data_IF_307213686676
#
_entry.id   IF_307213686676
#
_cell.length_a   1.000
_cell.length_b   1.000
_cell.length_c   1.000
_cell.angle_alpha   90.00
_cell.angle_beta   90.00
_cell.angle_gamma   90.00
#
_symmetry.space_group_name_H-M   'P 1'
#
loop_
_entity.id
_entity.type
_entity.pdbx_description
1 polymer ?
#
# COMPACT_ATOMS: atom_id res chain seq x y z
N UNK A 1 7.89 3.48 -2.90
CA UNK A 1 8.39 3.93 -1.05
C UNK A 1 7.67 3.33 0.10
N UNK A 2 7.77 3.20 0.50
CA UNK A 2 6.85 2.50 1.73
C UNK A 2 6.46 3.74 2.86
N UNK A 3 5.53 4.67 3.10
CA UNK A 3 5.34 5.43 4.09
C UNK A 3 4.83 5.15 5.07
N UNK A 4 5.21 5.18 6.55
CA UNK A 4 5.05 5.37 7.63
C UNK A 4 3.98 6.70 8.62
N UNK A 5 3.38 6.83 9.16
CA UNK A 5 2.87 7.90 9.95
C UNK A 5 3.10 7.52 11.23
N UNK A 6 3.91 7.99 11.72
CA UNK A 6 4.18 7.92 12.93
C UNK A 6 3.84 9.31 14.20
N UNK A 7 2.57 8.92 15.18
CA UNK A 7 1.92 9.85 15.75
C UNK A 7 1.82 9.79 17.20
N UNK A 8 1.73 10.64 17.99
CA UNK A 8 1.44 11.11 19.36
C UNK A 8 0.74 9.95 20.06
N UNK A 9 0.66 9.41 21.05
CA UNK A 9 -0.26 8.55 21.83
C UNK A 9 -1.34 9.20 22.73
N UNK A 10 -1.91 10.48 22.13
CA UNK A 10 -2.89 11.60 22.93
C UNK A 10 -4.00 11.68 21.46
N UNK A 11 -5.06 12.20 21.84
CA UNK A 11 -6.29 12.74 21.28
C UNK A 11 -5.88 13.77 20.22
N UNK A 12 -4.73 14.05 20.35
CA UNK A 12 -4.19 14.93 19.27
C UNK A 12 -3.37 14.36 18.02
N UNK A 13 -3.06 13.10 18.48
CA UNK A 13 -2.41 12.11 17.16
C UNK A 13 -3.26 11.42 16.72
N UNK A 14 -4.61 11.35 17.43
CA UNK A 14 -5.86 10.27 16.67
C UNK A 14 -6.65 11.00 15.74
N UNK A 15 -5.99 13.25 15.88
CA UNK A 15 -7.09 13.66 15.02
C UNK A 15 -5.48 13.72 13.72
N UNK A 16 -4.95 13.91 13.76
CA UNK A 16 -3.74 14.23 12.65
C UNK A 16 -3.94 12.17 11.74
N UNK A 17 -4.14 11.35 12.48
CA UNK A 17 -4.19 10.36 11.49
C UNK A 17 -5.53 10.71 10.68
N UNK A 18 -6.66 10.50 11.29
CA UNK A 18 -7.78 11.25 10.68
C UNK A 18 -7.65 12.35 9.21
N UNK A 19 -7.07 13.28 9.23
CA UNK A 19 -6.65 14.24 8.55
C UNK A 19 -5.71 13.41 7.52
N UNK A 20 -4.69 13.02 7.93
CA UNK A 20 -3.48 12.19 6.86
C UNK A 20 -4.76 11.50 6.17
N UNK A 21 -4.88 10.34 6.56
CA UNK A 21 -5.81 9.30 5.36
C UNK A 21 -6.71 9.95 4.85
N UNK A 22 -7.04 11.29 4.70
CA UNK A 22 -7.83 11.86 3.94
C UNK A 22 -6.87 12.83 2.84
N UNK A 23 -5.80 13.14 3.51
CA UNK A 23 -5.09 13.87 2.52
C UNK A 23 -3.79 13.01 1.75
N UNK A 24 -3.34 12.26 2.05
CA UNK A 24 -1.62 11.70 1.94
C UNK A 24 -1.95 10.18 1.75
N UNK A 25 -1.12 9.32 0.99
CA UNK A 25 -0.77 7.48 0.27
C UNK A 25 -0.73 6.93 1.78
N UNK A 26 -0.62 6.38 2.60
CA UNK A 26 0.15 6.04 3.68
C UNK A 26 -0.32 4.33 3.95
N UNK A 27 1.09 3.66 3.73
CA UNK A 27 0.79 2.17 4.03
C UNK A 27 0.89 2.01 5.50
N UNK A 28 1.76 2.70 6.77
CA UNK A 28 1.35 2.02 7.98
C UNK A 28 1.31 3.22 9.21
N UNK A 29 0.72 2.89 9.83
CA UNK A 29 0.43 3.64 10.86
C UNK A 29 1.38 3.31 12.40
N UNK A 30 1.92 4.14 13.10
CA UNK A 30 2.55 4.09 14.58
C UNK A 30 2.41 4.48 15.19
N UNK A 31 2.38 4.67 16.51
CA UNK A 31 1.40 4.95 17.37
C UNK A 31 2.50 4.98 18.64
N UNK A 32 2.58 6.37 19.34
CA UNK A 32 3.21 6.37 20.78
C UNK A 32 2.49 5.59 21.70
N UNK A 33 2.66 5.20 23.07
CA UNK A 33 2.16 4.86 24.08
C UNK A 33 1.13 6.18 24.30
N UNK A 34 0.30 5.32 24.68
CA UNK A 34 -1.07 6.26 25.60
C UNK A 34 -0.10 7.49 25.94
N UNK A 35 -0.67 8.71 26.48
CA UNK A 35 -0.40 10.01 26.99
C UNK A 35 1.30 9.94 26.66
N UNK A 36 1.89 9.47 25.77
CA UNK A 36 3.29 10.33 26.23
C UNK A 36 3.04 10.40 24.68
N UNK A 37 4.14 11.57 24.00
CA UNK A 37 4.38 12.18 22.74
C UNK A 37 5.92 12.15 22.15
N UNK A 38 5.69 11.52 21.04
CA UNK A 38 7.18 11.24 20.49
C UNK A 38 7.99 12.00 20.83
N UNK A 39 7.83 12.86 20.94
CA UNK A 39 9.93 13.86 21.21
C UNK A 39 10.10 13.41 22.98
N UNK A 40 8.87 12.64 23.74
CA UNK A 40 9.82 12.08 25.09
C UNK A 40 9.76 10.79 24.91
N UNK A 41 9.46 10.12 24.01
CA UNK A 41 9.95 8.70 24.02
C UNK A 41 11.63 8.58 23.69
N UNK A 42 12.28 7.30 24.63
CA UNK A 42 13.29 6.60 24.52
C UNK A 42 13.42 6.25 23.38
N UNK A 43 14.57 5.84 22.46
CA UNK A 43 15.12 5.37 21.57
C UNK A 43 14.58 3.85 21.39
N UNK A 44 14.21 2.98 22.46
CA UNK A 44 13.69 2.21 22.49
C UNK A 44 11.87 1.66 22.24
N UNK A 45 11.81 2.36 22.81
CA UNK A 45 10.25 3.18 22.71
C UNK A 45 9.90 3.31 21.15
N UNK A 46 10.71 4.06 20.12
CA UNK A 46 10.47 4.66 18.96
C UNK A 46 10.78 3.24 18.45
N UNK A 47 11.71 2.32 18.28
CA UNK A 47 11.95 1.14 18.00
C UNK A 47 10.81 0.11 17.92
N UNK A 48 9.92 0.26 19.24
CA UNK A 48 8.97 -0.73 19.49
C UNK A 48 7.90 -0.18 19.08
N UNK A 49 7.68 1.12 19.08
CA UNK A 49 6.20 1.68 18.52
C UNK A 49 6.23 1.27 16.99
N UNK A 50 7.31 1.76 15.84
CA UNK A 50 8.01 1.01 14.81
C UNK A 50 7.60 -0.62 14.30
N UNK A 51 7.96 -1.18 15.42
CA UNK A 51 7.84 -2.85 15.32
C UNK A 51 6.46 -3.16 15.07
N UNK A 52 5.66 -2.47 16.19
CA UNK A 52 4.20 -2.82 15.84
C UNK A 52 3.35 -1.66 15.12
N UNK A 53 3.70 -0.79 13.87
CA UNK A 53 3.18 -0.70 13.02
C UNK A 53 1.95 -1.58 12.65
N UNK A 54 1.08 -0.70 12.15
CA UNK A 54 -0.27 -1.03 12.17
C UNK A 54 -0.38 -0.71 10.62
N UNK A 55 -1.20 -1.62 9.64
CA UNK A 55 -1.54 -1.29 8.45
C UNK A 55 -2.48 -0.27 8.36
N UNK A 56 -3.19 0.38 7.42
CA UNK A 56 -4.04 1.58 7.13
C UNK A 56 -5.45 0.91 7.34
N UNK A 57 -5.72 -0.38 6.90
CA UNK A 57 -7.21 -1.08 6.93
C UNK A 57 -7.44 -1.27 8.11
N UNK A 58 -6.80 -1.85 8.88
CA UNK A 58 -7.28 -2.08 10.69
C UNK A 58 -7.19 -0.89 11.50
N UNK A 59 -6.53 0.24 10.95
CA UNK A 59 -6.48 1.85 11.44
C UNK A 59 -8.50 2.30 11.19
N UNK A 60 -8.60 1.93 10.00
CA UNK A 60 -10.11 2.39 9.51
C UNK A 60 -11.00 1.80 10.39
N UNK A 61 -10.76 0.47 10.64
CA UNK A 61 -11.62 0.05 11.33
C UNK A 61 -12.13 0.46 12.89
N UNK A 62 -10.67 0.58 13.17
CA UNK A 62 -10.73 0.72 14.30
C UNK A 62 -11.81 2.34 14.86
N UNK A 63 -11.29 3.30 14.03
CA UNK A 63 -11.58 4.49 14.25
C UNK A 63 -13.38 5.00 13.87
N UNK A 64 -14.06 3.88 13.17
CA UNK A 64 -15.50 3.97 12.84
C UNK A 64 -15.27 5.21 11.86
N UNK A 65 -14.26 5.82 10.86
CA UNK A 65 -14.10 6.73 10.57
C UNK A 65 -15.61 6.01 8.67
N UNK A 66 -16.97 6.65 9.21
CA UNK A 66 -17.25 6.56 7.92
C UNK A 66 -16.48 7.01 7.10
N UNK A 67 -16.18 6.79 5.62
CA UNK A 67 -15.58 6.91 4.71
C UNK A 67 -16.93 7.39 3.82
N UNK A 68 -17.54 8.45 4.02
CA UNK A 68 -17.54 9.21 2.99
C UNK A 68 -16.52 9.75 1.89
N UNK A 69 -16.86 8.94 0.98
CA UNK A 69 -15.86 9.56 -0.20
C UNK A 69 -16.38 10.77 -0.64
N UNK A 70 -15.74 11.78 -0.15
CA UNK A 70 -15.98 12.95 -0.42
C UNK A 70 -15.35 12.98 -1.68
N UNK A 71 -16.47 13.01 -3.03
CA UNK A 71 -16.23 13.10 -4.20
C UNK A 71 -15.22 14.77 -4.46
N UNK A 72 -14.35 14.66 -4.66
CA UNK A 72 -13.61 16.10 -4.52
C UNK A 72 -14.80 16.53 -5.51
N UNK A 73 -15.13 17.68 -4.77
CA UNK A 73 -15.96 19.02 -5.43
C UNK A 73 -15.08 19.44 -6.37
N UNK A 74 -15.14 19.05 -7.86
CA UNK A 74 -14.83 20.10 -8.98
C UNK A 74 -14.91 21.66 -8.44
N UNK A 75 -14.07 22.17 -7.90
CA UNK A 75 -14.38 23.66 -7.89
C UNK A 75 -14.11 24.71 -9.09
N UNK A 76 -14.78 23.83 -10.12
CA UNK A 76 -14.95 24.88 -11.51
C UNK A 76 -16.48 25.10 -11.86
N UNK A 77 -16.16 26.64 -12.27
CA UNK A 77 -17.26 27.26 -13.17
C UNK A 77 -18.74 27.23 -12.41
N UNK A 78 -19.25 28.15 -11.96
CA UNK A 78 -20.32 29.54 -12.28
C UNK A 78 -21.01 29.21 -11.01
N UNK A 79 -20.35 30.93 -10.27
CA UNK A 79 -21.65 31.69 -10.28
C UNK A 79 -20.82 33.40 -10.29
N UNK A 80 -20.97 33.51 -11.63
CA UNK A 80 -20.80 35.07 -12.17
C UNK A 80 -22.34 35.83 -11.77
N UNK A 81 -22.84 36.56 -11.22
CA UNK A 81 -23.80 37.19 -10.95
C UNK A 81 -24.28 37.44 -9.66
N UNK A 82 -23.77 38.47 -8.95
CA UNK A 82 -24.61 39.61 -8.05
C UNK A 82 -23.53 40.76 -7.87
N UNK A 83 -23.53 41.59 -8.46
CA UNK A 83 -23.13 43.08 -8.02
C UNK A 83 -24.03 43.80 -7.34
N UNK A 84 -23.69 43.91 -6.45
CA UNK A 84 -24.14 45.36 -5.72
C UNK A 84 -23.13 46.26 -4.82
N UNK A 85 -23.19 46.99 -5.37
CA UNK A 85 -22.00 48.57 -4.83
C UNK A 85 -22.37 48.83 -3.48
N UNK A 86 -21.56 49.42 -2.49
CA UNK A 86 -21.05 50.61 -2.64
C UNK A 86 -20.08 51.12 -1.22
N UNK A 87 -19.28 51.43 -1.34
CA UNK A 87 -18.60 51.52 -0.19
C UNK A 87 -17.96 52.53 1.20
N UNK A 88 -17.52 51.93 1.79
CA UNK A 88 -16.94 52.76 2.84
C UNK A 88 -15.39 52.73 3.34
N UNK A 89 -14.45 53.94 2.80
CA UNK A 89 -13.03 53.90 3.54
C UNK A 89 -13.44 54.76 5.10
N UNK A 90 -12.27 54.50 5.76
CA UNK A 90 -11.61 54.96 7.09
C UNK A 90 -10.54 54.75 7.56
N UNK A 91 -9.42 55.20 6.78
CA UNK A 91 -7.88 55.70 7.37
C UNK A 91 -7.18 54.93 8.34
N UNK A 92 -5.81 55.10 7.89
CA UNK A 92 -5.03 54.46 8.40
C UNK A 92 -4.63 55.75 10.23
N UNK A 93 -3.77 55.16 10.69
CA UNK A 93 -2.68 55.34 11.81
C UNK A 93 -2.72 54.38 12.87
N UNK A 94 -1.53 53.76 13.70
CA UNK A 94 -0.19 54.26 13.63
C UNK A 94 1.32 53.14 14.10
N UNK A 95 2.15 53.75 13.51
CA UNK A 95 3.20 53.12 14.18
C UNK A 95 3.56 51.99 15.32
N UNK A 96 4.29 50.78 15.15
CA UNK A 96 5.64 50.71 16.13
C UNK A 96 6.94 50.00 14.99
N UNK A 97 7.97 51.52 14.68
CA UNK A 97 8.87 50.78 14.00
C UNK A 97 10.26 50.26 15.51
N UNK A 98 10.82 49.28 15.05
CA UNK A 98 12.55 49.45 15.69
C UNK A 98 12.90 48.70 15.18
N UNK A 99 13.45 48.15 14.01
CA UNK A 99 15.14 48.60 13.68
C UNK A 99 16.12 48.35 14.96
N UNK A 100 16.72 47.43 14.55
CA UNK A 100 18.50 47.06 14.94
C UNK A 100 18.71 46.44 13.14
N UNK A 101 19.98 46.80 13.16
CA UNK A 101 20.83 46.71 11.53
C UNK A 101 21.72 45.24 11.83
N UNK A 102 22.32 45.53 10.76
CA UNK A 102 22.33 44.14 10.40
C UNK A 102 24.37 43.67 10.70
N UNK A 103 25.15 42.61 10.64
CA UNK A 103 26.57 42.14 10.84
C UNK A 103 26.60 40.99 9.60
N UNK A 104 27.85 42.14 8.80
CA UNK A 104 28.19 41.27 7.70
C UNK A 104 29.32 40.76 8.14
N UNK A 105 29.71 39.17 7.47
CA UNK A 105 31.02 38.75 6.64
C UNK A 105 30.92 37.53 6.08
N UNK A 106 31.51 38.28 4.56
CA UNK A 106 32.12 37.56 3.61
C UNK A 106 31.59 36.21 2.73
N UNK A 107 31.27 36.03 1.57
CA UNK A 107 31.22 35.04 0.44
C UNK A 107 32.25 34.13 0.12
N UNK A 108 31.93 33.02 0.27
CA UNK A 108 33.38 32.29 -0.42
C UNK A 108 31.96 31.53 -1.93
N UNK A 109 32.68 32.05 -3.35
CA UNK A 109 33.07 31.58 -4.70
C UNK A 109 33.59 30.66 -4.59
N UNK A 110 33.17 29.36 -5.46
CA UNK A 110 33.71 28.82 -6.80
C UNK A 110 32.71 27.41 -7.10
N UNK A 111 32.44 27.05 -7.55
CA UNK A 111 32.50 26.84 -8.86
C UNK A 111 31.50 26.20 -9.27
N UNK A 112 31.54 26.84 -10.65
CA UNK A 112 30.27 26.26 -11.79
C UNK A 112 30.30 25.03 -12.96
N UNK A 113 29.35 24.69 -13.19
CA UNK A 113 29.23 23.81 -14.17
C UNK A 113 29.89 22.56 -15.02
N UNK A 114 29.22 22.16 -15.76
CA UNK A 114 28.05 21.75 -16.59
C UNK A 114 27.36 20.46 -16.55
N UNK A 115 26.03 20.49 -16.88
CA UNK A 115 24.51 20.01 -17.49
C UNK A 115 25.30 18.75 -18.84
N UNK A 116 24.69 18.29 -18.99
CA UNK A 116 24.18 18.15 -19.89
C UNK A 116 21.93 17.72 -20.04
N UNK A 117 22.10 18.40 -20.56
CA UNK A 117 20.51 18.04 -20.71
C UNK A 117 20.41 17.33 -21.71
N UNK A 118 19.71 15.95 -21.55
CA UNK A 118 18.43 15.24 -22.70
C UNK A 118 16.84 15.77 -22.45
N UNK A 119 16.93 16.64 -23.36
CA UNK A 119 14.99 16.58 -23.85
C UNK A 119 14.85 15.86 -24.21
N UNK A 120 14.06 15.11 -23.95
CA UNK A 120 13.25 14.20 -24.71
C UNK A 120 11.46 14.46 -23.51
N UNK A 121 10.51 14.73 -24.64
CA UNK A 121 9.41 15.41 -24.08
C UNK A 121 8.17 14.48 -23.42
N UNK A 122 7.26 14.62 -22.75
CA UNK A 122 6.22 14.11 -22.13
C UNK A 122 5.79 13.44 -22.67
N UNK A 123 5.64 11.68 -22.61
CA UNK A 123 4.15 11.30 -22.75
C UNK A 123 4.04 10.94 -22.18
N UNK A 124 2.59 11.53 -21.87
CA UNK A 124 1.00 11.16 -21.51
C UNK A 124 0.98 10.25 -20.02
N UNK A 125 0.16 10.84 -19.01
CA UNK A 125 -0.91 9.92 -18.48
C UNK A 125 -1.19 8.76 -19.08
N UNK A 126 -1.47 7.19 -18.03
CA UNK A 126 -2.50 6.29 -18.08
C UNK A 126 -2.84 6.71 -16.57
N UNK A 127 -4.20 7.85 -16.48
CA UNK A 127 -5.46 6.92 -16.78
C UNK A 127 -5.65 5.43 -16.80
N UNK A 128 -6.25 5.10 -15.99
CA UNK A 128 -6.33 3.59 -15.46
C UNK A 128 -7.46 3.16 -16.88
N UNK A 129 -6.56 1.80 -17.05
CA UNK A 129 -6.91 0.99 -18.23
C UNK A 129 -7.13 -0.58 -17.66
N UNK A 130 -8.29 -1.29 -16.85
CA UNK A 130 -8.13 -2.36 -16.36
C UNK A 130 -8.36 -3.32 -17.64
N UNK A 131 -6.93 -3.78 -17.83
CA UNK A 131 -6.84 -4.72 -19.04
C UNK A 131 -6.15 -5.74 -18.92
N UNK A 132 -6.23 -6.97 -19.08
CA UNK A 132 -7.89 -7.70 -19.04
C UNK A 132 -7.54 -9.50 -18.67
N UNK A 133 -8.62 -9.97 -18.29
CA UNK A 133 -9.04 -11.64 -17.98
C UNK A 133 -8.52 -12.76 -18.47
N UNK A 134 -7.31 -12.19 -19.70
CA UNK A 134 -6.98 -13.76 -19.88
C UNK A 134 -5.92 -14.84 -19.02
N UNK A 135 -5.21 -13.63 -18.03
CA UNK A 135 -4.58 -14.11 -16.80
C UNK A 135 -5.26 -15.00 -15.83
N UNK A 136 -6.09 -14.32 -15.44
CA UNK A 136 -7.51 -14.64 -14.48
C UNK A 136 -7.96 -16.01 -15.17
N UNK A 137 -8.82 -16.21 -16.31
CA UNK A 137 -9.42 -16.65 -16.81
C UNK A 137 -8.88 -18.19 -17.22
N UNK A 138 -7.05 -18.25 -17.10
CA UNK A 138 -6.92 -19.63 -17.47
C UNK A 138 -6.93 -20.75 -16.42
N UNK A 139 -6.50 -20.54 -15.30
CA UNK A 139 -6.98 -21.25 -13.75
C UNK A 139 -8.38 -21.17 -13.76
N UNK A 140 -8.95 -20.48 -13.78
CA UNK A 140 -10.54 -20.94 -13.27
C UNK A 140 -11.14 -21.85 -14.10
N UNK A 141 -10.51 -22.34 -15.77
CA UNK A 141 -11.05 -23.44 -16.49
C UNK A 141 -10.55 -24.66 -15.64
N UNK A 142 -9.10 -24.58 -15.18
CA UNK A 142 -8.68 -25.82 -14.35
C UNK A 142 -9.01 -26.01 -13.32
N UNK A 143 -9.41 -24.84 -12.78
CA UNK A 143 -9.99 -24.57 -11.21
C UNK A 143 -12.04 -25.51 -10.94
N UNK A 144 -12.13 -25.13 -12.12
CA UNK A 144 -13.55 -25.90 -12.18
C UNK A 144 -13.74 -27.54 -12.76
N UNK A 145 -12.31 -27.46 -13.71
CA UNK A 145 -12.19 -29.17 -13.61
C UNK A 145 -12.06 -29.91 -12.58
N UNK A 146 -10.92 -29.35 -11.11
CA UNK A 146 -10.66 -29.64 -10.29
C UNK A 146 -11.71 -30.06 -9.55
N UNK A 147 -12.95 -28.84 -9.08
CA UNK A 147 -13.62 -28.95 -8.13
C UNK A 147 -14.13 -30.28 -7.82
N UNK A 148 -14.37 -30.56 -6.86
CA UNK A 148 -15.27 -31.85 -6.26
C UNK A 148 -13.99 -33.22 -6.29
N UNK A 149 -12.89 -32.70 -7.42
CA UNK A 149 -11.77 -34.17 -7.72
C UNK A 149 -10.69 -33.96 -6.39
N UNK A 150 -10.95 -33.28 -5.71
CA UNK A 150 -9.49 -33.47 -4.54
C UNK A 150 -8.11 -33.37 -5.19
N UNK A 151 -8.31 -33.02 -6.39
CA UNK A 151 -6.75 -33.34 -7.14
C UNK A 151 -6.14 -31.97 -7.51
N UNK A 152 -4.74 -32.12 -7.54
CA UNK A 152 -3.61 -30.67 -7.98
C UNK A 152 -2.84 -30.82 -8.72
N UNK A 153 -2.70 -29.58 -9.60
CA UNK A 153 -2.07 -29.69 -10.71
C UNK A 153 -0.73 -28.90 -10.49
N UNK A 154 0.15 -29.59 -10.84
CA UNK A 154 1.24 -28.49 -10.54
C UNK A 154 1.82 -28.35 -12.08
N UNK A 155 2.51 -26.99 -11.93
CA UNK A 155 2.82 -26.35 -13.33
C UNK A 155 4.00 -25.89 -13.38
N UNK A 156 4.57 -25.40 -14.80
CA UNK A 156 6.10 -24.60 -14.68
C UNK A 156 6.02 -23.41 -15.44
N UNK A 157 6.97 -22.54 -15.99
CA UNK A 157 6.37 -21.27 -15.62
C UNK A 157 5.68 -21.12 -17.26
N UNK A 158 5.85 -22.18 -17.90
CA UNK A 158 5.12 -22.08 -18.99
C UNK A 158 3.51 -22.36 -19.27
N UNK A 159 2.87 -22.17 -17.95
CA UNK A 159 1.26 -22.74 -17.70
C UNK A 159 1.01 -24.18 -17.99
N UNK A 160 2.26 -24.65 -18.51
CA UNK A 160 1.50 -26.46 -18.37
C UNK A 160 2.06 -27.17 -17.14
N UNK A 161 0.53 -27.92 -17.57
CA UNK A 161 0.53 -29.40 -16.52
C UNK A 161 2.08 -30.17 -16.43
N UNK A 162 2.87 -30.29 -15.80
CA UNK A 162 3.78 -31.01 -15.31
C UNK A 162 3.03 -32.61 -14.65
N UNK A 163 2.17 -32.76 -13.56
CA UNK A 163 1.70 -33.56 -12.69
C UNK A 163 0.88 -33.06 -12.57
N UNK A 164 -0.15 -34.19 -12.41
CA UNK A 164 -2.01 -34.51 -11.21
C UNK A 164 -1.20 -35.23 -10.27
N UNK A 165 -1.73 -34.75 -8.98
CA UNK A 165 -1.55 -35.51 -7.78
C UNK A 165 -2.55 -34.97 -7.03
N UNK A 166 -2.53 -35.97 -5.60
CA UNK A 166 -3.88 -35.87 -5.01
C UNK A 166 -3.62 -34.80 -4.00
N UNK A 167 -4.46 -33.93 -3.33
CA UNK A 167 -4.04 -33.19 -2.31
C UNK A 167 -3.87 -33.47 -1.08
N UNK A 168 -3.67 -34.59 -0.61
CA UNK A 168 -3.06 -35.37 0.12
C UNK A 168 -2.13 -35.44 -0.07
N UNK A 169 -1.18 -35.92 -0.70
CA UNK A 169 0.10 -36.41 -0.95
C UNK A 169 0.76 -35.51 -1.58
N UNK A 170 0.03 -33.84 -2.31
CA UNK A 170 0.85 -32.65 -2.75
C UNK A 170 1.81 -31.98 -1.69
N UNK A 171 2.03 -32.25 -0.51
CA UNK A 171 3.18 -31.91 0.49
C UNK A 171 4.14 -32.49 0.16
N UNK A 172 4.23 -33.75 -0.19
CA UNK A 172 4.68 -34.95 -0.31
C UNK A 172 5.70 -34.83 -1.95
N UNK A 173 4.62 -34.55 -2.62
CA UNK A 173 5.38 -34.62 -4.26
C UNK A 173 6.02 -32.77 -4.36
N UNK A 174 5.74 -32.28 -3.12
CA UNK A 174 6.28 -30.30 -3.60
C UNK A 174 7.51 -30.52 -2.94
N UNK A 175 8.09 -31.53 -2.05
CA UNK A 175 8.79 -31.83 -1.38
C UNK A 175 9.80 -32.49 -2.48
N UNK A 176 9.77 -33.56 -2.68
CA UNK A 176 10.44 -34.60 -3.98
C UNK A 176 10.72 -33.55 -5.60
N UNK A 177 9.44 -33.28 -5.65
CA UNK A 177 9.80 -32.43 -6.78
C UNK A 177 10.92 -31.24 -6.93
N UNK A 178 11.66 -31.18 -7.41
CA UNK A 178 12.75 -30.00 -7.24
C UNK A 178 12.79 -29.56 -9.19
N UNK A 179 11.88 -29.34 -10.09
CA UNK A 179 11.64 -28.81 -11.16
C UNK A 179 11.41 -27.48 -11.15
N UNK A 180 11.63 -26.90 -12.32
CA UNK A 180 10.57 -25.58 -12.93
C UNK A 180 9.08 -25.16 -12.24
N UNK A 181 8.36 -25.59 -11.05
CA UNK A 181 7.47 -25.04 -10.54
C UNK A 181 7.50 -24.62 -10.30
N UNK A 182 6.13 -23.69 -10.96
CA UNK A 182 6.18 -22.09 -10.79
C UNK A 182 4.46 -21.60 -10.02
N UNK A 183 4.02 -22.91 -10.19
CA UNK A 183 2.28 -22.51 -9.79
C UNK A 183 1.64 -24.01 -9.47
N UNK A 184 0.83 -23.60 -8.59
CA UNK A 184 0.30 -25.01 -8.27
C UNK A 184 -1.27 -24.45 -7.96
N UNK A 185 -2.15 -25.50 -8.34
CA UNK A 185 -3.61 -25.50 -8.56
C UNK A 185 -4.07 -26.71 -8.07
N UNK A 186 -4.92 -26.33 -7.08
CA UNK A 186 -5.71 -27.67 -6.10
C UNK A 186 -6.78 -27.15 -5.88
N UNK A 187 -7.65 -28.38 -5.70
CA UNK A 187 -9.31 -27.94 -4.91
C UNK A 187 -9.22 -28.60 -3.77
N UNK A 188 -8.93 -27.19 -2.65
CA UNK A 188 -8.40 -27.66 -1.75
C UNK A 188 -8.51 -26.29 -0.49
N UNK A 189 -8.27 -26.59 0.61
CA UNK A 189 -8.23 -25.28 1.59
C UNK A 189 -6.60 -25.36 1.94
N UNK A 190 -6.29 -23.75 1.42
CA UNK A 190 -5.01 -23.13 1.53
C UNK A 190 -4.64 -23.45 3.29
N UNK A 191 -3.54 -24.17 3.84
CA UNK A 191 -3.10 -23.95 4.71
C UNK A 191 -1.72 -23.32 4.80
N UNK A 192 -1.70 -22.93 6.05
CA UNK A 192 0.16 -22.78 6.23
C UNK A 192 1.03 -23.44 6.02
N UNK A 193 0.35 -24.56 5.92
CA UNK A 193 1.69 -25.88 5.77
C UNK A 193 2.38 -26.09 3.85
N UNK A 194 0.97 -25.40 3.43
CA UNK A 194 1.36 -25.82 1.51
C UNK A 194 1.65 -24.37 1.50
N UNK A 195 1.61 -23.28 2.24
CA UNK A 195 2.33 -21.98 1.70
C UNK A 195 3.22 -21.80 1.98
N UNK A 196 3.91 -22.32 3.50
CA UNK A 196 5.47 -22.30 3.74
C UNK A 196 6.36 -23.26 2.81
N UNK A 197 5.57 -24.41 2.27
CA UNK A 197 6.39 -25.44 1.16
C UNK A 197 6.37 -24.54 -0.51
N UNK A 198 5.46 -23.72 -0.58
CA UNK A 198 5.34 -22.99 -1.35
C UNK A 198 6.69 -22.16 -1.77
N UNK A 199 6.58 -21.35 -0.47
CA UNK A 199 7.63 -20.24 -0.34
C UNK A 199 9.23 -21.09 0.18
N UNK A 200 9.02 -22.01 0.34
CA UNK A 200 10.60 -22.77 0.31
C UNK A 200 11.10 -23.15 -0.78
N UNK A 201 10.64 -23.31 -2.15
CA UNK A 201 10.00 -23.82 -3.55
C UNK A 201 10.66 -22.63 -4.42
N UNK A 202 9.65 -21.32 -3.81
CA UNK A 202 9.61 -20.10 -4.46
C UNK A 202 9.06 -20.57 -5.65
N UNK A 203 7.36 -20.81 -5.45
CA UNK A 203 6.54 -20.55 -6.02
C UNK A 203 6.04 -19.26 -6.49
N UNK A 204 5.55 -18.66 -7.61
CA UNK A 204 5.00 -17.67 -8.23
C UNK A 204 3.66 -17.30 -7.88
N UNK A 205 2.73 -18.57 -7.63
CA UNK A 205 1.40 -18.86 -7.73
C UNK A 205 0.68 -20.20 -7.20
N UNK A 206 -0.17 -19.73 -6.09
CA UNK A 206 -0.98 -20.88 -5.37
C UNK A 206 -2.45 -20.58 -5.74
N UNK A 207 -2.64 -21.54 -5.96
CA UNK A 207 -4.44 -21.22 -6.53
C UNK A 207 -5.14 -22.36 -5.76
N UNK A 208 -5.85 -22.10 -4.96
CA UNK A 208 -6.68 -22.94 -3.95
C UNK A 208 -8.36 -22.72 -4.10
N UNK A 209 -9.64 -23.68 -3.68
CA UNK A 209 -10.78 -23.87 -3.65
C UNK A 209 -11.03 -22.59 -2.59
N UNK A 210 -10.69 -22.66 -1.38
CA UNK A 210 -10.54 -22.36 0.05
C UNK A 210 -9.50 -21.52 0.67
N UNK A 211 -9.79 -20.21 0.92
CA UNK A 211 -8.84 -19.43 2.11
C UNK A 211 -8.68 -20.09 3.45
N UNK A 212 -7.37 -20.91 4.07
CA UNK A 212 -7.29 -21.44 5.45
C UNK A 212 -6.83 -19.92 5.89
N UNK A 213 -6.76 -20.51 7.36
CA UNK A 213 -6.79 -19.34 8.54
C UNK A 213 -4.64 -19.44 8.27
N UNK A 214 -4.39 -18.44 7.61
CA UNK A 214 -3.27 -17.72 7.52
C UNK A 214 -2.55 -16.81 7.98
N UNK A 215 -1.46 -17.27 8.95
CA UNK A 215 -1.21 -16.14 10.27
C UNK A 215 0.22 -15.72 9.62
N UNK A 216 0.77 -15.75 8.40
CA UNK A 216 1.87 -15.26 7.89
C UNK A 216 2.05 -15.49 6.29
N UNK A 217 1.93 -14.63 5.63
CA UNK A 217 1.95 -14.32 4.21
C UNK A 217 3.66 -14.70 3.67
N UNK A 218 4.66 -14.66 2.91
CA UNK A 218 5.72 -14.91 2.54
C UNK A 218 5.14 -14.10 1.08
N UNK A 219 6.08 -12.63 0.94
CA UNK A 219 6.34 -12.10 -0.28
C UNK A 219 6.66 -12.27 -1.67
N UNK A 220 6.42 -13.49 -1.47
CA UNK A 220 7.13 -14.30 -3.26
C UNK A 220 6.28 -14.77 -3.24
N UNK A 221 4.80 -15.41 -3.16
CA UNK A 221 3.79 -16.08 -3.43
C UNK A 221 2.49 -15.15 -3.46
N UNK A 222 2.03 -15.33 -4.65
CA UNK A 222 0.79 -14.74 -4.95
C UNK A 222 -0.58 -15.75 -4.54
N UNK A 223 -1.21 -15.85 -4.09
CA UNK A 223 -2.05 -16.70 -3.31
C UNK A 223 -3.58 -16.18 -4.36
N UNK A 224 -4.32 -17.10 -5.01
CA UNK A 224 -5.40 -16.87 -5.65
C UNK A 224 -6.19 -17.74 -4.78
N UNK A 225 -7.76 -17.66 -4.75
CA UNK A 225 -8.65 -18.50 -4.21
C UNK A 225 -9.90 -18.08 -4.76
N UNK A 226 -10.89 -19.65 -5.55
CA UNK A 226 -11.95 -19.20 -6.29
C UNK A 226 -13.17 -18.68 -5.36
N UNK A 227 -13.24 -18.32 -4.17
CA UNK A 227 -13.93 -17.43 -3.48
C UNK A 227 -13.62 -15.78 -3.39
N UNK A 228 -12.25 -15.90 -3.36
CA UNK A 228 -12.00 -14.02 -3.31
C UNK A 228 -11.76 -13.24 -4.67
#
# INVERSE_FOLDING_TARGET
KVVTAFTDGDRGGELIIKELLQVADIDFVARAPEGKSVEDLTQKEIVRALRQKIPVEQVLDQYKIKSQPKKRREITTKRKSLIREKPLCVRSTMERAEVIAPRRVMPREVMAKPEPTIEVAPVAAPEAVPEPEPEREWFRAHMDELDGTLSARIMDRNQNVLKEVAVRDLARELKEANGDVSGVIFDGVVTQRILDIAAEKGLEYLIGAKMGNIAKSPSCVRVLTKEA
#
